data_IF_763830827317
#
_entry.id   IF_763830827317
#
_cell.length_a   1.000
_cell.length_b   1.000
_cell.length_c   1.000
_cell.angle_alpha   90.00
_cell.angle_beta   90.00
_cell.angle_gamma   90.00
#
_symmetry.space_group_name_H-M   'P 1'
#
loop_
_entity.id
_entity.type
_entity.pdbx_description
1 polymer ?
#
# COMPACT_ATOMS: atom_id res chain seq x y z
N UNK A 1 28.01 -6.44 -75.17
CA UNK A 1 26.66 -6.51 -73.66
C UNK A 1 27.17 -6.98 -72.28
N UNK A 2 27.01 -6.10 -71.39
CA UNK A 2 27.34 -5.98 -69.83
C UNK A 2 26.54 -6.03 -68.78
N UNK A 3 25.92 -7.59 -68.21
CA UNK A 3 24.96 -7.74 -67.56
C UNK A 3 25.77 -6.76 -66.24
N UNK A 4 24.52 -6.12 -65.94
CA UNK A 4 24.54 -5.78 -63.89
C UNK A 4 23.38 -6.75 -63.55
N UNK A 5 23.56 -7.41 -62.75
CA UNK A 5 23.44 -8.00 -61.63
C UNK A 5 22.91 -7.11 -60.29
N UNK A 6 21.72 -6.53 -60.12
CA UNK A 6 21.38 -5.76 -59.25
C UNK A 6 21.03 -6.57 -57.69
N UNK A 7 22.01 -7.00 -56.66
CA UNK A 7 21.68 -7.81 -55.27
C UNK A 7 20.30 -7.03 -54.44
N UNK A 8 19.05 -7.33 -54.56
CA UNK A 8 18.12 -6.72 -53.66
C UNK A 8 18.71 -7.14 -51.92
N UNK A 9 19.34 -6.35 -51.72
CA UNK A 9 19.47 -6.68 -49.90
C UNK A 9 18.42 -6.56 -49.29
N UNK A 10 17.63 -7.33 -48.68
CA UNK A 10 16.05 -7.74 -47.56
C UNK A 10 16.94 -7.10 -46.40
N UNK A 11 16.72 -5.81 -46.18
CA UNK A 11 17.08 -5.40 -44.70
C UNK A 11 15.77 -6.01 -43.45
N UNK A 12 15.86 -6.90 -43.06
CA UNK A 12 15.04 -7.41 -42.19
C UNK A 12 15.34 -6.53 -40.56
N UNK A 13 14.19 -5.81 -40.56
CA UNK A 13 13.79 -5.09 -39.15
C UNK A 13 13.40 -5.99 -38.45
N UNK A 14 14.07 -6.65 -37.61
CA UNK A 14 14.02 -7.16 -36.10
C UNK A 14 13.25 -6.47 -35.31
N UNK A 15 11.82 -6.31 -35.43
CA UNK A 15 11.29 -5.52 -34.24
C UNK A 15 11.68 -6.27 -33.01
N UNK A 16 12.50 -5.85 -32.17
CA UNK A 16 12.86 -6.29 -30.24
C UNK A 16 11.92 -5.96 -29.83
N UNK A 17 10.71 -7.06 -29.23
CA UNK A 17 9.70 -6.69 -28.25
C UNK A 17 10.66 -6.02 -27.28
N UNK A 18 10.52 -4.70 -26.58
CA UNK A 18 11.55 -4.51 -24.93
C UNK A 18 10.46 -5.57 -24.02
N UNK A 19 11.05 -6.42 -23.80
CA UNK A 19 10.69 -7.08 -22.32
C UNK A 19 11.25 -5.82 -21.22
N UNK A 20 9.52 -6.05 -20.60
CA UNK A 20 9.86 -4.73 -19.44
C UNK A 20 10.70 -5.67 -18.68
N UNK A 21 11.63 -4.58 -17.92
CA UNK A 21 12.78 -4.11 -16.71
C UNK A 21 11.79 -5.99 -16.10
N UNK A 22 12.40 -6.75 -14.98
CA UNK A 22 12.26 -7.32 -14.02
C UNK A 22 12.01 -6.58 -12.95
N UNK A 23 11.00 -6.01 -12.29
CA UNK A 23 10.90 -4.97 -11.31
C UNK A 23 10.03 -6.22 -10.02
N UNK A 24 10.14 -5.19 -8.55
CA UNK A 24 9.20 -6.02 -8.21
C UNK A 24 7.94 -5.46 -7.86
N UNK A 25 6.91 -6.69 -7.78
CA UNK A 25 5.20 -6.35 -8.34
C UNK A 25 4.84 -5.58 -7.07
N UNK A 26 3.85 -4.27 -7.68
CA UNK A 26 3.21 -3.27 -6.28
C UNK A 26 2.33 -4.00 -6.28
N UNK A 27 1.92 -4.08 -4.88
CA UNK A 27 0.20 -3.63 -4.06
C UNK A 27 0.15 -2.65 -3.88
N UNK A 28 -0.59 -1.96 -4.31
CA UNK A 28 -1.64 -0.84 -3.62
C UNK A 28 -2.60 -0.78 -2.75
N UNK A 29 -2.69 -0.62 -1.78
CA UNK A 29 -4.27 -0.74 -0.49
C UNK A 29 -4.48 0.51 -0.24
N UNK A 30 -5.77 0.77 -0.90
CA UNK A 30 -6.86 1.54 -0.58
C UNK A 30 -7.28 2.13 0.52
N UNK A 31 -7.12 3.51 1.10
CA UNK A 31 -8.03 3.66 2.35
C UNK A 31 -9.35 3.28 2.62
N UNK A 32 -10.15 3.35 3.56
CA UNK A 32 -11.28 3.04 4.11
C UNK A 32 -12.43 3.75 2.81
N UNK A 33 -13.55 3.51 2.59
CA UNK A 33 -14.38 3.56 1.41
C UNK A 33 -13.93 4.55 0.33
N UNK A 34 -12.09 4.22 -0.03
CA UNK A 34 -11.82 4.63 -1.09
C UNK A 34 -12.31 3.59 -1.94
N UNK A 35 -11.29 3.79 -3.43
CA UNK A 35 -11.20 2.92 -4.23
C UNK A 35 -10.00 2.92 -5.09
N UNK A 36 -9.50 1.72 -6.08
CA UNK A 36 -8.48 1.33 -6.44
C UNK A 36 -8.52 2.53 -7.74
N UNK A 37 -9.45 4.16 -7.61
CA UNK A 37 -8.56 4.94 -8.22
C UNK A 37 -8.03 6.40 -7.81
N UNK A 38 -8.01 5.72 -6.15
CA UNK A 38 -7.41 6.75 -5.40
C UNK A 38 -6.35 6.58 -5.25
N UNK A 39 -5.20 5.90 -6.04
CA UNK A 39 -3.90 5.61 -6.44
C UNK A 39 -3.53 6.20 -8.29
N UNK A 40 -4.39 6.97 -8.72
CA UNK A 40 -4.13 7.53 -9.93
C UNK A 40 -2.76 8.30 -10.05
N UNK A 41 -2.80 9.09 -9.12
CA UNK A 41 -1.53 9.84 -9.14
C UNK A 41 -0.11 8.99 -8.76
N UNK A 42 -0.01 7.80 -8.03
CA UNK A 42 0.91 7.22 -7.58
C UNK A 42 0.71 5.69 -9.08
N UNK A 43 0.42 5.35 -9.68
CA UNK A 43 0.33 4.71 -11.11
C UNK A 43 0.80 5.46 -12.20
N UNK A 44 0.42 6.72 -11.70
CA UNK A 44 1.00 7.34 -13.02
C UNK A 44 3.02 7.84 -13.02
N UNK A 45 3.05 8.10 -11.77
CA UNK A 45 4.71 8.40 -11.02
C UNK A 45 5.32 6.21 -11.69
N UNK A 46 4.20 5.17 -10.95
CA UNK A 46 5.18 3.72 -11.48
C UNK A 46 5.28 3.77 -13.22
N UNK A 47 4.04 4.33 -14.13
CA UNK A 47 4.55 3.70 -15.06
C UNK A 47 5.43 5.22 -15.64
N UNK A 48 5.72 5.85 -15.62
CA UNK A 48 6.99 7.13 -15.51
C UNK A 48 8.01 6.15 -15.32
N UNK A 49 8.18 5.35 -13.99
CA UNK A 49 9.49 4.52 -14.00
C UNK A 49 9.23 3.28 -14.53
N UNK A 50 8.37 2.98 -15.58
CA UNK A 50 8.42 1.77 -16.33
C UNK A 50 7.85 0.51 -15.86
N UNK A 51 7.06 0.86 -14.83
CA UNK A 51 6.37 -0.38 -14.80
C UNK A 51 4.78 -0.59 -15.63
N UNK A 52 4.73 -2.06 -15.63
CA UNK A 52 3.19 -2.06 -16.86
C UNK A 52 2.31 -2.62 -15.39
N UNK A 53 1.08 -2.49 -16.50
CA UNK A 53 0.01 -3.23 -15.69
C UNK A 53 -0.04 -4.81 -15.03
N UNK A 54 0.41 -5.39 -15.79
CA UNK A 54 0.88 -6.71 -15.17
C UNK A 54 1.90 -7.08 -13.60
N UNK A 55 1.98 -5.73 -13.50
CA UNK A 55 2.98 -5.63 -12.37
C UNK A 55 3.05 -5.03 -10.95
N UNK A 56 1.51 -4.44 -11.51
CA UNK A 56 0.72 -3.49 -10.39
C UNK A 56 -0.64 -4.16 -10.27
N UNK A 57 -0.68 -4.45 -8.84
CA UNK A 57 -2.46 -5.05 -8.02
C UNK A 57 -3.12 -4.36 -7.04
N UNK A 58 -3.76 -3.72 -7.62
CA UNK A 58 -5.26 -2.87 -7.07
C UNK A 58 -6.55 -3.38 -6.48
N UNK A 59 -5.94 -3.93 -4.87
CA UNK A 59 -7.14 -5.25 -4.06
C UNK A 59 -8.74 -3.99 -4.24
N UNK A 60 -9.44 -3.97 -4.56
CA UNK A 60 -10.71 -3.33 -4.15
C UNK A 60 -11.63 -3.97 -3.10
N UNK A 61 -11.53 -3.51 -1.90
CA UNK A 61 -12.09 -4.19 -0.59
C UNK A 61 -13.00 -3.15 -0.07
N UNK A 62 -13.63 -3.58 1.00
CA UNK A 62 -14.47 -3.32 1.32
C UNK A 62 -15.96 -2.30 0.69
N UNK A 63 -17.07 -1.81 1.64
CA UNK A 63 -17.97 -0.83 1.31
C UNK A 63 -17.58 0.74 0.90
N UNK A 64 -17.63 1.45 -0.39
CA UNK A 64 -17.82 2.73 -1.06
C UNK A 64 -18.50 3.83 -0.07
N UNK A 65 -19.70 3.02 0.31
CA UNK A 65 -20.80 4.23 0.85
C UNK A 65 -20.89 3.76 2.28
N UNK A 66 -20.40 3.33 3.08
CA UNK A 66 -20.96 2.73 4.47
C UNK A 66 -19.14 3.03 5.05
N UNK A 67 -18.58 3.88 5.40
CA UNK A 67 -17.02 4.08 6.18
C UNK A 67 -16.87 3.09 7.34
N UNK A 68 -18.02 3.60 7.83
CA UNK A 68 -18.19 2.32 9.73
C UNK A 68 -18.32 1.30 9.78
N UNK A 69 -18.95 0.14 8.04
CA UNK A 69 -19.43 -0.96 8.27
C UNK A 69 -17.89 -1.93 7.59
N UNK A 70 -17.04 -1.01 7.36
CA UNK A 70 -15.74 -1.50 7.17
C UNK A 70 -14.55 -1.98 8.28
N UNK A 71 -14.01 -2.89 8.53
CA UNK A 71 -13.28 -4.10 9.41
C UNK A 71 -12.06 -4.43 8.63
N UNK A 72 -11.17 -4.98 9.64
CA UNK A 72 -10.14 -6.12 9.64
C UNK A 72 -10.96 -7.55 9.28
N UNK A 73 -11.64 -8.08 8.67
CA UNK A 73 -12.17 -9.63 8.98
C UNK A 73 -13.13 -9.73 7.69
N UNK A 74 -13.23 -11.00 7.08
CA UNK A 74 -14.09 -11.37 6.91
C UNK A 74 -14.03 -11.00 4.55
N UNK A 75 -14.71 -10.02 4.46
CA UNK A 75 -14.92 -9.69 2.85
C UNK A 75 -13.31 -8.85 2.50
N UNK A 76 -13.48 -7.72 4.22
CA UNK A 76 -12.31 -7.06 2.98
C UNK A 76 -11.01 -7.06 3.31
N UNK A 77 -10.72 -8.71 3.75
CA UNK A 77 -9.46 -9.24 3.93
C UNK A 77 -9.32 -9.87 2.31
N UNK A 78 -10.09 -10.35 1.83
CA UNK A 78 -10.18 -11.89 0.64
C UNK A 78 -9.62 -10.89 -0.35
N UNK A 79 -9.82 -9.70 -0.81
CA UNK A 79 -9.23 -9.22 -1.99
C UNK A 79 -7.65 -8.93 -1.58
N UNK A 80 -7.30 -8.32 -0.67
CA UNK A 80 -5.96 -7.50 0.09
C UNK A 80 -5.24 -9.34 0.02
N UNK A 81 -5.92 -10.04 0.09
CA UNK A 81 -5.10 -11.11 0.53
C UNK A 81 -4.48 -11.88 -0.89
N UNK A 82 -5.76 -12.04 -1.75
CA UNK A 82 -5.53 -12.42 -2.92
C UNK A 82 -4.45 -11.38 -4.11
N UNK A 83 -4.47 -9.87 -4.14
CA UNK A 83 -3.51 -9.52 -4.57
C UNK A 83 -2.35 -9.54 -4.41
N UNK A 84 -1.38 -9.40 -3.15
CA UNK A 84 -1.04 -10.25 -2.24
C UNK A 84 -0.23 -11.43 -2.96
N UNK A 85 -0.83 -12.74 -2.65
CA UNK A 85 -0.11 -13.76 -2.75
C UNK A 85 0.26 -13.61 -4.45
N UNK A 86 -1.12 -13.22 -5.42
CA UNK A 86 -0.73 -12.93 -7.09
C UNK A 86 0.23 -12.61 -7.11
N UNK A 87 0.70 -11.11 -7.06
CA UNK A 87 1.74 -10.15 -6.74
C UNK A 87 2.87 -11.31 -6.90
N UNK A 88 3.15 -11.98 -5.13
CA UNK A 88 4.08 -13.29 -4.99
C UNK A 88 4.20 -13.87 -6.32
N UNK A 89 3.69 -14.48 -6.08
CA UNK A 89 3.11 -15.74 -7.49
C UNK A 89 3.67 -15.17 -9.21
N UNK A 90 3.59 -13.84 -9.28
CA UNK A 90 3.61 -13.08 -11.01
C UNK A 90 4.83 -12.54 -10.50
N UNK A 91 5.64 -12.42 -9.83
CA UNK A 91 7.05 -11.94 -9.51
C UNK A 91 7.84 -12.14 -10.15
N UNK A 92 8.77 -11.41 -11.25
CA UNK A 92 10.03 -12.16 -11.80
C UNK A 92 11.50 -12.08 -11.13
N UNK A 93 11.59 -11.54 -9.76
CA UNK A 93 12.30 -11.04 -8.96
C UNK A 93 12.06 -11.98 -7.48
N UNK A 94 11.14 -12.81 -7.37
CA UNK A 94 10.61 -13.15 -6.44
C UNK A 94 9.89 -12.01 -4.94
N UNK A 95 10.24 -11.08 -5.24
CA UNK A 95 10.22 -10.06 -4.24
C UNK A 95 8.87 -8.63 -4.83
N UNK A 96 7.87 -8.56 -3.87
CA UNK A 96 6.84 -7.42 -4.01
C UNK A 96 7.30 -6.09 -3.26
N UNK A 97 6.45 -5.20 -3.42
CA UNK A 97 6.28 -3.72 -2.84
C UNK A 97 5.12 -3.60 -2.49
N UNK A 98 4.74 -3.22 -1.20
CA UNK A 98 3.34 -2.97 -0.94
C UNK A 98 3.42 -1.10 0.17
N UNK A 99 2.40 -0.78 -1.06
CA UNK A 99 2.23 0.56 -0.54
C UNK A 99 0.32 0.83 0.29
N UNK A 100 0.24 0.80 1.46
CA UNK A 100 -1.12 1.04 1.67
C UNK A 100 -1.16 2.99 1.85
N UNK A 101 -2.38 2.99 2.59
CA UNK A 101 -3.32 4.43 2.11
C UNK A 101 -3.95 3.95 3.37
N UNK A 102 -4.29 5.14 4.70
CA UNK A 102 -4.79 5.11 5.91
C UNK A 102 -5.21 3.45 6.72
N UNK A 103 -6.26 2.75 6.98
CA UNK A 103 -6.86 1.68 6.89
C UNK A 103 -6.47 0.69 6.57
N UNK A 104 -6.02 0.52 4.52
CA UNK A 104 -5.16 0.09 4.00
C UNK A 104 -3.79 -0.31 4.55
N UNK A 105 -3.15 0.46 4.76
CA UNK A 105 -1.93 0.08 5.98
C UNK A 105 -2.10 -1.37 6.77
N UNK A 106 -3.01 -0.73 7.57
CA UNK A 106 -3.29 -2.15 8.54
C UNK A 106 -4.06 -2.98 8.19
N UNK A 107 -4.49 -3.33 6.93
CA UNK A 107 -5.52 -4.27 6.48
C UNK A 107 -4.36 -5.24 5.41
N UNK A 108 -3.21 -4.01 4.86
CA UNK A 108 -2.20 -5.05 4.10
C UNK A 108 -0.93 -5.84 5.34
N UNK A 109 -0.97 -5.20 6.63
CA UNK A 109 -0.05 -5.76 7.39
C UNK A 109 -0.66 -6.90 8.04
N UNK A 110 -1.85 -6.67 8.41
CA UNK A 110 -2.27 -8.03 8.54
C UNK A 110 -2.02 -9.05 7.90
N UNK A 111 -2.51 -9.24 6.23
CA UNK A 111 -2.47 -10.20 5.43
C UNK A 111 -1.06 -10.47 5.34
N UNK A 112 -0.37 -9.78 5.61
CA UNK A 112 1.65 -9.96 5.19
C UNK A 112 1.15 -10.96 6.55
N UNK A 113 1.15 -10.74 7.93
CA UNK A 113 1.39 -12.45 8.92
C UNK A 113 0.16 -12.98 8.69
N UNK A 114 -1.07 -12.97 8.61
CA UNK A 114 -1.65 -14.34 7.94
C UNK A 114 -1.23 -15.26 6.98
N UNK A 115 -0.66 -14.59 6.36
CA UNK A 115 0.56 -15.28 4.72
C UNK A 115 1.63 -15.30 5.37
N UNK A 116 2.66 -15.36 6.09
CA UNK A 116 3.76 -15.34 6.78
C UNK A 116 4.92 -14.78 5.25
N UNK A 117 4.15 -13.75 5.07
CA UNK A 117 4.78 -13.04 3.73
C UNK A 117 6.08 -12.09 3.80
N UNK A 118 6.28 -11.87 4.92
CA UNK A 118 7.24 -11.04 5.09
C UNK A 118 8.82 -11.10 4.23
N UNK A 119 9.36 -12.07 4.17
CA UNK A 119 10.07 -12.60 3.47
C UNK A 119 10.15 -12.26 1.92
N UNK A 120 8.75 -11.88 0.85
CA UNK A 120 8.81 -11.93 0.03
C UNK A 120 7.78 -10.37 -0.48
N UNK A 121 8.36 -9.32 0.54
CA UNK A 121 8.41 -8.18 0.73
C UNK A 121 9.08 -7.19 0.82
N UNK A 122 9.92 -6.43 -0.34
CA UNK A 122 10.94 -5.88 -0.48
C UNK A 122 11.04 -4.55 0.32
N UNK A 123 9.81 -4.30 0.17
CA UNK A 123 9.50 -2.25 0.72
C UNK A 123 7.95 -2.65 1.11
N UNK A 124 7.71 -2.03 2.29
CA UNK A 124 6.74 -1.51 2.72
C UNK A 124 6.72 -0.26 3.08
N UNK A 125 5.17 0.66 2.71
CA UNK A 125 5.21 1.66 2.76
C UNK A 125 3.66 2.25 3.40
N UNK A 126 3.75 3.01 5.01
CA UNK A 126 2.58 2.87 5.02
C UNK A 126 2.14 4.33 5.07
N UNK A 127 1.35 5.20 4.62
CA UNK A 127 0.61 6.10 4.07
C UNK A 127 -0.32 6.53 5.12
N UNK A 128 -0.24 7.77 6.01
CA UNK A 128 -1.37 7.93 6.90
C UNK A 128 -1.79 6.69 7.73
N UNK A 129 -1.11 5.73 7.76
CA UNK A 129 -1.90 4.75 8.37
C UNK A 129 -2.29 5.36 9.99
N UNK A 130 -3.19 3.57 10.33
CA UNK A 130 -3.24 3.98 11.97
C UNK A 130 -2.69 2.36 13.02
N UNK A 131 -2.11 2.69 12.91
CA UNK A 131 -1.12 1.38 13.58
C UNK A 131 -1.34 1.12 15.07
N UNK A 132 -1.29 2.26 15.35
CA UNK A 132 -1.76 2.35 17.30
C UNK A 132 -2.87 2.84 17.20
N UNK A 133 -4.19 2.59 16.30
CA UNK A 133 -5.03 3.17 16.43
C UNK A 133 -5.54 4.58 16.54
N UNK A 134 -6.85 4.77 16.15
CA UNK A 134 -7.08 6.75 16.25
C UNK A 134 -8.30 6.41 17.17
N UNK A 135 -7.67 8.19 17.81
CA UNK A 135 -8.32 8.65 18.99
C UNK A 135 -9.54 9.12 18.73
N UNK A 136 -10.38 8.84 17.40
CA UNK A 136 -11.38 9.37 17.17
C UNK A 136 -12.52 8.07 17.64
N UNK A 137 -11.86 6.79 17.27
CA UNK A 137 -12.52 5.51 17.66
C UNK A 137 -12.68 4.88 19.50
N UNK A 138 -11.76 5.64 19.83
CA UNK A 138 -11.03 5.79 21.33
C UNK A 138 -10.68 4.51 22.08
N UNK A 139 -10.46 4.07 22.86
CA UNK A 139 -10.17 2.71 23.47
C UNK A 139 -10.72 1.63 23.70
N UNK A 140 -9.90 0.67 23.00
CA UNK A 140 -10.71 -0.82 23.86
C UNK A 140 -11.04 -1.23 25.31
N UNK A 141 -11.98 -1.52 25.24
CA UNK A 141 -13.59 -1.96 24.49
C UNK A 141 -14.70 -0.87 25.18
N UNK A 142 -13.87 0.79 25.27
CA UNK A 142 -14.98 1.04 26.30
C UNK A 142 -15.25 1.82 24.70
N UNK A 143 -14.91 2.10 23.64
CA UNK A 143 -15.92 2.99 22.57
C UNK A 143 -15.60 2.10 21.24
N UNK A 144 -16.39 1.34 21.36
CA UNK A 144 -16.88 0.43 19.83
C UNK A 144 -18.76 0.56 19.40
N UNK A 145 -18.11 1.94 18.72
CA UNK A 145 -19.59 2.79 17.97
C UNK A 145 -19.80 2.03 16.57
N UNK A 146 -18.84 1.07 15.85
CA UNK A 146 -18.84 0.29 14.61
C UNK A 146 -18.04 -0.93 14.24
N UNK A 147 -17.98 -0.71 13.31
CA UNK A 147 -17.32 -1.96 13.31
C UNK A 147 -15.92 -1.40 12.43
N UNK A 148 -15.65 -0.44 12.26
CA UNK A 148 -14.44 -0.01 12.15
C UNK A 148 -13.64 0.50 13.52
N UNK A 149 -13.93 0.93 14.47
CA UNK A 149 -13.90 1.23 15.73
C UNK A 149 -14.20 -0.23 16.48
N UNK A 150 -14.21 -0.90 16.44
CA UNK A 150 -14.31 -2.61 17.17
C UNK A 150 -13.49 -2.94 17.32
N UNK A 151 -13.31 -4.75 18.01
CA UNK A 151 -12.14 -5.63 18.28
C UNK A 151 -11.33 -5.92 17.34
N UNK A 152 -12.13 -5.87 15.54
CA UNK A 152 -11.43 -5.88 14.31
C UNK A 152 -10.96 -4.72 14.00
N UNK A 153 -10.83 -3.61 14.35
CA UNK A 153 -10.78 -1.89 13.90
C UNK A 153 -10.11 -1.19 14.75
N UNK A 154 -9.90 -0.13 14.63
CA UNK A 154 -9.24 1.15 14.83
C UNK A 154 -9.32 1.92 16.00
N UNK A 155 -9.71 0.94 17.24
CA UNK A 155 -9.82 1.11 18.17
C UNK A 155 -8.50 1.13 19.13
N UNK A 156 -7.67 2.24 19.81
CA UNK A 156 -6.93 1.93 20.41
C UNK A 156 -7.02 0.38 21.38
N UNK A 157 -5.73 -0.32 21.29
CA UNK A 157 -5.65 -1.56 21.97
C UNK A 157 -7.02 -2.47 21.42
N UNK A 158 -7.01 -2.46 20.42
CA UNK A 158 -8.17 -3.61 19.38
C UNK A 158 -7.73 -4.75 19.69
N UNK A 159 -8.16 -5.94 19.85
CA UNK A 159 -7.27 -7.01 19.54
C UNK A 159 -6.70 -7.25 18.47
N UNK A 160 -7.09 -6.62 17.34
CA UNK A 160 -6.35 -6.70 15.76
C UNK A 160 -5.73 -6.02 16.04
N UNK A 161 -5.45 -4.98 16.33
CA UNK A 161 -4.23 -4.12 16.51
C UNK A 161 -3.16 -4.22 17.86
N UNK A 162 -3.56 -5.12 18.43
CA UNK A 162 -2.37 -5.40 19.47
C UNK A 162 -1.72 -6.94 18.69
N UNK A 163 -2.60 -7.70 18.40
CA UNK A 163 -2.41 -8.97 17.13
C UNK A 163 -1.61 -8.86 16.39
N UNK A 164 -1.52 -7.31 15.50
CA UNK A 164 -0.63 -7.29 14.62
C UNK A 164 0.91 -6.10 14.76
N UNK A 165 0.66 -5.96 15.89
CA UNK A 165 1.99 -5.01 16.35
C UNK A 165 3.42 -5.95 16.68
N UNK A 166 4.37 -5.19 15.87
CA UNK A 166 5.24 -5.89 16.07
C UNK A 166 5.90 -7.05 14.81
N UNK A 167 5.03 -7.26 14.50
CA UNK A 167 5.16 -8.73 13.25
C UNK A 167 6.12 -7.57 11.95
N UNK A 168 6.83 -8.44 11.56
CA UNK A 168 7.64 -8.39 10.26
C UNK A 168 6.57 -7.97 9.28
N UNK A 169 6.93 -6.61 8.43
CA UNK A 169 6.23 -6.28 7.63
C UNK A 169 6.86 -6.43 6.14
N UNK A 170 8.42 -6.33 6.01
CA UNK A 170 9.11 -6.65 4.55
C UNK A 170 11.08 -6.32 5.61
N UNK A 171 11.87 -6.23 3.92
CA UNK A 171 12.91 -6.10 4.37
C UNK A 171 13.22 -4.71 4.85
N UNK A 172 12.34 -3.59 4.16
CA UNK A 172 12.17 -2.05 4.03
C UNK A 172 10.96 -1.51 4.62
N UNK A 173 10.96 -0.88 5.56
CA UNK A 173 9.83 -0.37 6.30
C UNK A 173 9.51 1.49 6.54
N UNK A 174 8.83 1.47 5.86
CA UNK A 174 8.74 3.15 5.76
C UNK A 174 7.53 3.79 6.18
N UNK A 175 6.94 4.78 6.51
CA UNK A 175 5.87 5.59 7.01
C UNK A 175 5.67 6.87 6.65
N UNK A 176 4.61 7.71 6.11
CA UNK A 176 4.66 9.04 5.37
C UNK A 176 3.44 9.44 6.70
N UNK A 177 3.90 10.40 6.82
CA UNK A 177 2.67 11.02 8.39
C UNK A 177 1.94 12.71 7.49
N UNK A 178 1.57 12.88 8.87
CA UNK A 178 1.34 14.95 8.93
C UNK A 178 0.47 14.84 10.52
N UNK A 179 1.03 16.29 10.56
CA UNK A 179 0.79 16.32 12.26
C UNK A 179 -0.53 17.65 11.45
N UNK A 180 -1.50 17.45 10.48
CA UNK A 180 -2.42 18.44 10.50
C UNK A 180 -3.39 17.54 9.54
N UNK A 181 -2.91 15.82 9.48
CA UNK A 181 -4.05 15.37 8.82
C UNK A 181 -5.27 14.53 9.96
N UNK A 182 -6.39 14.96 9.40
CA UNK A 182 -7.57 15.65 9.52
C UNK A 182 -8.23 14.15 9.76
N UNK A 183 -8.04 12.88 9.54
CA UNK A 183 -8.59 11.57 10.08
C UNK A 183 -7.40 11.11 11.12
N UNK A 184 -6.23 11.10 11.36
CA UNK A 184 -5.49 10.44 11.88
C UNK A 184 -5.57 11.56 13.10
N UNK A 185 -5.21 12.61 13.30
CA UNK A 185 -5.36 13.84 14.38
C UNK A 185 -6.47 14.25 14.61
N UNK A 186 -8.18 14.18 14.18
CA UNK A 186 -9.23 14.57 14.38
C UNK A 186 -9.61 15.08 15.43
N UNK A 187 -9.10 14.25 17.09
CA UNK A 187 -9.43 15.03 18.08
C UNK A 187 -8.62 16.04 18.43
N UNK A 188 -8.13 16.06 17.28
CA UNK A 188 -6.48 17.52 18.02
C UNK A 188 -4.99 16.63 17.98
N UNK A 189 -4.57 15.78 18.46
CA UNK A 189 -3.77 14.52 18.50
C UNK A 189 -3.80 13.66 17.84
N UNK A 190 -2.30 13.79 17.12
CA UNK A 190 -2.10 12.53 16.26
C UNK A 190 -1.61 11.11 16.89
N UNK A 191 -1.49 11.31 18.83
CA UNK A 191 -0.53 10.59 19.48
C UNK A 191 -1.73 9.85 20.28
N UNK A 192 -0.95 8.22 20.35
CA UNK A 192 -1.55 7.02 21.25
C UNK A 192 0.20 6.68 22.09
N UNK A 193 -0.05 6.71 23.06
CA UNK A 193 0.89 6.42 24.01
C UNK A 193 2.27 7.02 23.58
N UNK A 194 2.10 8.49 23.25
CA UNK A 194 3.10 9.25 23.19
C UNK A 194 3.90 9.22 21.74
N UNK A 195 3.43 8.46 20.83
CA UNK A 195 4.23 7.66 19.50
C UNK A 195 2.65 8.46 18.29
N UNK A 196 3.55 9.02 17.33
CA UNK A 196 2.38 9.48 16.32
C UNK A 196 1.05 7.82 15.52
N UNK A 197 0.47 7.97 15.70
CA UNK A 197 -0.27 6.71 15.10
C UNK A 197 -0.19 5.75 13.92
N UNK A 198 0.50 6.90 12.88
CA UNK A 198 0.72 7.03 11.22
C UNK A 198 1.97 6.02 11.36
N UNK A 199 3.10 6.29 12.70
CA UNK A 199 4.21 5.68 12.65
C UNK A 199 4.38 3.98 12.76
N UNK A 200 5.40 3.49 11.68
CA UNK A 200 5.26 1.77 12.00
C UNK A 200 6.11 1.26 12.98
N UNK A 201 6.09 0.27 13.47
CA UNK A 201 6.95 -0.28 14.92
C UNK A 201 8.39 -0.96 13.72
N UNK A 202 9.61 -0.26 14.45
CA UNK A 202 10.96 -1.12 13.35
C UNK A 202 10.82 -0.24 12.42
N UNK A 203 10.76 0.60 12.31
CA UNK A 203 10.19 1.39 11.06
C UNK A 203 11.77 1.79 10.24
N UNK A 204 12.29 1.88 8.80
CA UNK A 204 13.68 2.22 9.01
C UNK A 204 13.51 3.77 8.47
N UNK A 205 12.13 4.23 8.39
CA UNK A 205 12.56 5.98 8.80
C UNK A 205 11.10 6.46 8.26
N UNK A 206 10.53 7.66 8.49
CA UNK A 206 9.41 7.84 8.94
C UNK A 206 9.64 9.75 7.95
N UNK A 207 8.83 9.75 7.09
CA UNK A 207 8.45 11.03 6.41
C UNK A 207 7.43 11.94 7.22
N UNK A 208 7.20 12.93 7.01
CA UNK A 208 6.76 14.19 7.57
C UNK A 208 6.28 15.42 6.51
N UNK A 209 4.83 15.47 6.40
CA UNK A 209 4.35 16.42 5.31
C UNK A 209 3.50 17.35 5.97
N UNK A 210 3.61 18.59 5.23
CA UNK A 210 2.35 19.54 5.69
C UNK A 210 1.30 19.54 4.61
N UNK A 211 0.58 18.02 5.04
CA UNK A 211 -0.37 18.05 3.94
C UNK A 211 -1.15 16.84 4.65
N UNK A 212 -2.86 17.63 4.41
CA UNK A 212 -3.65 16.85 4.81
C UNK A 212 -4.29 14.76 4.96
N UNK A 213 -4.87 14.06 4.92
CA UNK A 213 -5.04 12.64 4.98
C UNK A 213 -5.01 12.44 3.54
N UNK A 214 -6.03 13.05 2.89
CA UNK A 214 -5.86 12.60 1.34
C UNK A 214 -4.52 13.01 0.40
N UNK A 215 -4.38 14.43 0.92
CA UNK A 215 -2.84 14.86 0.27
C UNK A 215 -1.60 13.95 0.16
N UNK A 216 -1.85 13.20 1.77
CA UNK A 216 -0.41 12.49 1.91
C UNK A 216 -0.89 11.17 0.73
N UNK A 217 -2.00 10.84 0.49
CA UNK A 217 -1.80 9.84 -0.86
C UNK A 217 -1.51 10.23 -2.20
N UNK A 218 -2.12 11.76 -2.52
CA UNK A 218 -2.08 11.74 -3.69
C UNK A 218 -0.91 12.96 -4.13
N UNK A 219 0.08 13.36 -3.25
CA UNK A 219 0.79 14.66 -3.38
C UNK A 219 2.13 13.89 -3.28
N UNK A 220 2.27 12.62 -2.20
CA UNK A 220 3.73 12.19 -1.91
C UNK A 220 3.64 10.91 -3.28
N UNK A 221 3.66 10.85 -4.27
CA UNK A 221 3.58 9.93 -4.71
C UNK A 221 4.56 9.46 -5.56
N UNK A 222 5.39 10.66 -6.09
CA UNK A 222 6.88 10.27 -6.44
C UNK A 222 7.87 10.06 -5.32
N UNK A 223 7.75 10.63 -3.77
CA UNK A 223 8.54 9.80 -2.54
C UNK A 223 7.32 8.51 -2.48
N UNK A 224 6.51 7.94 -2.45
CA UNK A 224 5.90 6.68 -2.65
C UNK A 224 7.03 5.73 -3.44
N UNK A 225 7.03 5.67 -4.97
CA UNK A 225 7.80 4.93 -5.47
C UNK A 225 9.12 5.36 -5.56
N UNK A 226 9.74 6.19 -5.45
CA UNK A 226 11.02 6.46 -4.80
C UNK A 226 11.53 5.43 -3.72
N UNK A 227 10.60 5.20 -2.71
CA UNK A 227 10.92 4.06 -1.79
C UNK A 227 10.86 2.95 -2.14
N UNK A 228 10.11 2.55 -2.94
CA UNK A 228 10.39 0.84 -3.43
C UNK A 228 10.98 0.79 -4.70
N UNK A 229 11.92 2.09 -4.79
CA UNK A 229 13.06 1.69 -5.91
C UNK A 229 14.61 1.38 -5.69
#
# INVERSE_FOLDING_TARGET
>A
MKHYLITFGLLILMCGTASAACKDNVVLVHGNAASPASWNNTLNELYTRGYVNSQIFLPNWGSKSCATCNNHNGSEETPVRNAIVNAINSSCTGKIDIIGHSMGVTLAAQQIDKLAAASYVDTFVGVAGALLGLRSCGIYPYNVWNSTCGSSGLSISSPFLDGIYGVPLGDKVYSIKSFIDQVVCSTGSCYVYGIHSSRIWNEDATYTYTLGHFGLQTDTAVDQVNLIQ
#
